data_IF_380640135563
#
_entry.id   IF_380640135563
#
_cell.length_a   1.000
_cell.length_b   1.000
_cell.length_c   1.000
_cell.angle_alpha   90.00
_cell.angle_beta   90.00
_cell.angle_gamma   90.00
#
_symmetry.space_group_name_H-M   'P 1'
#
loop_
_entity.id
_entity.type
_entity.pdbx_description
1 polymer ?
#
# COMPACT_ATOMS: atom_id res chain seq x y z
N UNK A 1 -6.46 8.47 3.75
CA UNK A 1 -8.56 8.23 4.40
C UNK A 1 -8.95 9.68 4.32
N UNK A 2 -10.29 9.63 3.80
CA UNK A 2 -10.68 11.21 4.70
C UNK A 2 -12.28 11.16 5.07
N UNK A 3 -12.50 12.13 5.34
CA UNK A 3 -13.84 12.36 6.55
C UNK A 3 -14.93 13.13 5.79
N UNK A 4 -15.13 12.78 4.23
CA UNK A 4 -15.57 13.56 2.95
C UNK A 4 -15.78 12.95 2.07
N UNK A 5 -16.45 13.32 1.05
CA UNK A 5 -16.04 13.25 -0.14
C UNK A 5 -14.81 13.02 -0.89
N UNK A 6 -14.13 11.97 -2.08
CA UNK A 6 -12.96 12.21 -2.96
C UNK A 6 -12.95 13.18 -2.95
N UNK A 7 -13.59 13.80 -3.68
CA UNK A 7 -13.39 15.45 -4.32
C UNK A 7 -13.48 16.22 -3.66
N UNK A 8 -13.27 16.49 -2.59
CA UNK A 8 -12.73 17.34 -1.53
C UNK A 8 -11.67 16.95 -0.43
N UNK A 9 -11.02 18.09 -0.76
CA UNK A 9 -10.21 18.30 0.15
C UNK A 9 -9.97 19.26 1.71
N UNK A 10 -10.05 17.93 2.62
CA UNK A 10 -10.15 18.83 3.86
C UNK A 10 -9.09 18.38 4.63
N UNK A 11 -7.90 19.26 5.62
CA UNK A 11 -8.65 20.63 5.10
C UNK A 11 -7.88 21.07 4.33
N UNK A 12 -7.93 22.79 3.24
CA UNK A 12 -7.80 23.06 2.27
C UNK A 12 -6.17 23.51 2.65
N UNK A 13 -5.65 23.64 3.64
CA UNK A 13 -4.23 23.55 3.33
C UNK A 13 -3.07 22.41 2.95
N UNK A 14 -3.71 21.19 3.23
CA UNK A 14 -3.16 19.80 2.65
C UNK A 14 -3.26 20.25 1.25
N UNK A 15 -4.04 20.84 0.30
CA UNK A 15 -4.09 20.60 -0.79
C UNK A 15 -2.61 20.11 -1.88
N UNK A 16 -1.55 20.67 -1.39
CA UNK A 16 -0.65 20.18 -2.25
C UNK A 16 -0.09 19.02 -1.63
N UNK A 17 0.00 18.41 -0.56
CA UNK A 17 0.18 17.44 -0.07
C UNK A 17 -0.89 16.01 -0.20
N UNK A 18 -2.34 16.45 -0.66
CA UNK A 18 -3.01 15.56 -1.46
C UNK A 18 -2.87 15.29 -2.87
N UNK A 19 -2.39 16.27 -3.75
CA UNK A 19 -1.75 15.45 -5.17
C UNK A 19 -0.52 15.32 -4.83
N UNK A 20 -0.15 15.26 -4.23
CA UNK A 20 1.49 14.57 -3.75
C UNK A 20 1.74 12.93 -3.82
N UNK A 21 0.21 12.83 -2.79
CA UNK A 21 -0.12 11.50 -2.58
C UNK A 21 -0.85 10.87 -3.69
N UNK A 22 -1.87 11.09 -4.18
CA UNK A 22 -2.41 10.75 -5.44
C UNK A 22 -1.45 10.53 -6.48
N UNK A 23 -0.23 10.73 -6.73
CA UNK A 23 1.09 10.68 -7.35
C UNK A 23 1.61 9.59 -7.11
N UNK A 24 1.60 9.33 -5.96
CA UNK A 24 2.39 7.58 -5.80
C UNK A 24 2.16 6.95 -4.43
N UNK A 25 0.92 6.93 -4.23
CA UNK A 25 0.03 6.16 -3.51
C UNK A 25 -1.89 6.22 -3.95
N UNK A 26 -2.21 6.31 -2.78
CA UNK A 26 -3.96 6.80 -2.41
C UNK A 26 -4.92 7.29 -2.00
N UNK A 27 -5.42 8.08 -1.96
CA UNK A 27 -6.36 8.70 -1.61
C UNK A 27 -7.78 7.98 -1.39
N UNK A 28 -8.27 7.72 -0.23
CA UNK A 28 -9.45 7.10 -0.28
C UNK A 28 -11.06 7.29 0.70
N UNK A 29 -11.94 7.74 0.61
CA UNK A 29 -13.15 8.19 1.11
C UNK A 29 -14.54 6.86 0.94
N UNK A 30 -14.84 6.50 2.40
CA UNK A 30 -16.38 6.21 2.05
C UNK A 30 -17.38 6.66 1.89
N UNK A 31 -17.38 7.93 2.14
CA UNK A 31 -18.63 8.78 1.64
C UNK A 31 -18.59 9.06 0.20
N UNK A 32 -20.00 9.30 0.09
CA UNK A 32 -20.61 10.04 -1.73
C UNK A 32 -19.52 10.95 -2.20
N UNK A 33 -19.71 11.24 -2.85
CA UNK A 33 -19.32 12.52 -3.66
C UNK A 33 -19.73 13.61 -3.15
N UNK A 34 -18.90 14.61 -3.35
CA UNK A 34 -19.47 16.53 -2.57
C UNK A 34 -20.39 16.28 -0.81
N UNK A 35 -19.90 14.79 -0.35
CA UNK A 35 -20.27 14.86 1.02
C UNK A 35 -19.07 16.18 1.97
N UNK A 36 -19.65 17.13 2.73
CA UNK A 36 -18.84 17.79 3.05
C UNK A 36 -18.53 17.18 4.71
N UNK A 37 -17.25 17.82 5.14
CA UNK A 37 -16.17 17.84 5.98
C UNK A 37 -16.65 17.27 7.33
N UNK A 38 -17.97 16.99 7.98
CA UNK A 38 -18.76 16.82 8.97
C UNK A 38 -17.78 16.40 10.03
N UNK A 39 -18.10 17.53 11.52
CA UNK A 39 -17.00 16.36 12.43
C UNK A 39 -17.44 15.37 13.21
N UNK A 40 -19.06 15.08 12.74
CA UNK A 40 -18.76 13.45 13.07
C UNK A 40 -18.40 12.61 12.34
N UNK A 41 -17.76 12.79 10.91
CA UNK A 41 -17.20 12.15 9.97
C UNK A 41 -15.99 11.34 10.59
N UNK A 42 -15.43 12.10 10.96
CA UNK A 42 -13.66 11.95 10.98
C UNK A 42 -13.66 11.07 12.26
N UNK A 43 -14.41 11.14 13.07
CA UNK A 43 -14.42 9.40 14.61
C UNK A 43 -14.92 8.49 13.55
N UNK A 44 -15.69 8.46 13.12
CA UNK A 44 -16.02 7.23 11.90
C UNK A 44 -15.40 6.59 11.02
N UNK A 45 -14.99 7.57 10.15
CA UNK A 45 -13.80 7.05 9.35
C UNK A 45 -12.25 6.63 10.02
N UNK A 46 -12.08 6.56 11.45
CA UNK A 46 -10.75 6.06 12.15
C UNK A 46 -10.74 4.78 12.24
N UNK A 47 -11.89 4.13 12.18
CA UNK A 47 -12.02 2.72 11.87
C UNK A 47 -11.30 2.18 10.85
N UNK A 48 -11.47 2.59 9.69
CA UNK A 48 -10.60 2.32 8.14
C UNK A 48 -9.54 2.49 8.45
N UNK A 49 -8.62 3.67 8.90
CA UNK A 49 -7.66 4.08 9.08
C UNK A 49 -6.79 2.41 9.50
N UNK A 50 -7.16 2.09 10.94
CA UNK A 50 -6.91 0.94 11.47
C UNK A 50 -6.87 -0.37 10.86
N UNK A 51 -8.31 -0.28 10.51
CA UNK A 51 -8.74 -1.74 9.59
C UNK A 51 -7.63 -1.78 8.52
N UNK A 52 -7.36 -1.21 7.55
CA UNK A 52 -6.48 -1.02 6.45
C UNK A 52 -5.04 -1.30 7.22
N UNK A 53 -4.63 -1.05 8.34
CA UNK A 53 -3.31 -1.03 8.79
C UNK A 53 -2.74 -2.72 9.40
N UNK A 54 -1.69 -3.16 9.70
CA UNK A 54 -1.48 -4.15 10.25
C UNK A 54 -1.03 -3.70 11.90
N UNK A 55 -0.60 -2.51 11.59
CA UNK A 55 -1.13 -2.37 13.61
C UNK A 55 -0.66 -0.35 13.47
N UNK A 56 -1.10 0.14 14.39
CA UNK A 56 -1.22 1.58 14.37
C UNK A 56 -0.52 2.54 15.32
N UNK A 57 0.27 3.26 15.32
CA UNK A 57 1.14 4.16 16.18
C UNK A 57 1.24 5.16 16.28
N UNK A 58 0.78 5.67 17.77
CA UNK A 58 0.12 6.71 18.10
C UNK A 58 1.21 7.70 18.99
N UNK A 59 1.89 8.47 18.30
CA UNK A 59 3.24 9.34 18.46
C UNK A 59 2.71 10.23 19.81
N UNK A 60 1.43 11.90 19.29
CA UNK A 60 1.38 12.10 20.56
C UNK A 60 -0.42 11.94 20.97
N UNK A 61 -0.72 12.37 21.71
CA UNK A 61 -2.05 11.92 22.00
C UNK A 61 -2.39 12.80 23.51
N UNK A 62 -3.05 13.85 23.84
CA UNK A 62 -4.05 14.14 24.69
C UNK A 62 -4.94 13.18 25.25
N UNK A 63 -5.57 13.25 26.92
CA UNK A 63 -6.26 12.45 27.49
C UNK A 63 -7.59 12.43 26.58
N UNK A 64 -8.29 13.56 25.76
CA UNK A 64 -9.34 13.25 24.80
C UNK A 64 -9.29 13.98 23.50
N UNK A 65 -8.11 12.79 22.96
CA UNK A 65 -7.64 12.91 21.39
C UNK A 65 -8.29 12.01 20.44
N UNK A 66 -8.64 12.70 19.61
CA UNK A 66 -9.16 11.56 18.69
C UNK A 66 -8.69 10.48 17.93
N UNK A 67 -7.02 11.04 18.23
CA UNK A 67 -6.19 9.52 17.73
C UNK A 67 -6.34 8.09 18.85
N UNK A 68 -6.75 8.48 20.19
CA UNK A 68 -7.27 7.60 21.09
C UNK A 68 -8.48 6.71 20.33
N UNK A 69 -9.31 7.06 19.08
CA UNK A 69 -10.22 6.38 19.19
C UNK A 69 -9.98 5.64 18.38
N UNK A 70 -8.64 5.80 17.44
CA UNK A 70 -8.37 4.62 16.53
C UNK A 70 -7.12 3.71 16.71
N UNK A 71 -7.08 4.01 18.38
CA UNK A 71 -6.17 3.11 18.95
C UNK A 71 -7.34 1.82 19.35
N UNK A 72 -8.40 2.71 20.30
CA UNK A 72 -9.43 1.59 20.65
C UNK A 72 -10.19 0.90 19.50
N UNK A 73 -10.36 1.16 18.14
CA UNK A 73 -10.85 1.07 16.50
C UNK A 73 -9.93 -0.38 16.08
N UNK A 74 -8.23 0.14 16.59
CA UNK A 74 -7.63 -1.31 16.60
C UNK A 74 -7.16 -2.04 17.15
N UNK A 75 -7.45 -2.22 18.37
CA UNK A 75 -7.54 -2.92 19.14
C UNK A 75 -9.02 -3.70 19.48
N UNK A 76 -10.06 -3.43 18.83
CA UNK A 76 -11.51 -3.66 18.31
C UNK A 76 -11.20 -5.20 17.24
N UNK A 77 -10.40 -4.56 16.31
CA UNK A 77 -9.80 -5.11 15.01
C UNK A 77 -8.79 -6.30 15.41
N UNK A 78 -8.66 -6.16 16.65
CA UNK A 78 -7.23 -7.41 16.47
C UNK A 78 -5.99 -6.91 15.94
N UNK A 79 -5.76 -5.57 15.42
CA UNK A 79 -3.96 -4.88 15.39
C UNK A 79 -3.44 -4.02 16.36
N UNK A 80 -2.29 -4.33 16.14
CA UNK A 80 -1.42 -3.61 17.29
C UNK A 80 -1.49 -2.30 17.06
N UNK A 81 -1.30 -1.62 18.71
CA UNK A 81 -1.66 -0.59 19.07
C UNK A 81 -0.36 -0.51 19.86
N UNK A 82 0.65 0.67 18.86
CA UNK A 82 1.90 1.15 19.76
C UNK A 82 1.96 2.46 20.24
N UNK A 83 2.92 2.98 20.95
CA UNK A 83 2.78 3.97 21.16
C UNK A 83 4.11 4.61 21.83
N UNK A 84 4.47 5.99 21.46
CA UNK A 84 5.67 6.69 21.60
C UNK A 84 5.39 7.17 22.98
N UNK A 85 6.27 7.22 24.07
CA UNK A 85 6.42 7.38 24.99
C UNK A 85 6.58 9.07 25.36
N UNK A 86 6.19 9.29 26.56
CA UNK A 86 6.63 11.13 26.50
C UNK A 86 6.44 11.52 28.09
N UNK A 87 6.79 12.61 28.14
CA UNK A 87 7.26 13.32 29.01
C UNK A 87 6.03 13.44 30.38
N UNK A 88 5.75 13.19 31.30
CA UNK A 88 4.57 12.61 32.36
C UNK A 88 3.80 14.00 32.56
N UNK A 89 4.50 14.88 32.46
CA UNK A 89 4.13 16.57 32.64
C UNK A 89 3.51 17.23 31.72
N UNK A 90 3.50 16.47 30.22
CA UNK A 90 3.43 17.00 28.94
C UNK A 90 1.84 16.39 29.12
N UNK A 91 0.90 17.53 28.27
CA UNK A 91 -0.33 16.98 28.31
C UNK A 91 -0.86 15.99 26.92
N UNK A 92 0.15 16.44 25.93
CA UNK A 92 0.28 15.94 24.67
C UNK A 92 0.71 14.40 24.68
N UNK A 93 1.26 13.95 26.47
CA UNK A 93 1.95 12.38 26.36
C UNK A 93 0.93 11.40 27.38
N UNK A 94 -0.06 12.24 27.70
CA UNK A 94 -0.99 11.53 28.88
C UNK A 94 -1.74 10.49 28.10
N UNK A 95 -2.64 10.45 27.14
CA UNK A 95 -3.21 9.06 26.19
C UNK A 95 -1.87 8.24 25.50
N UNK A 96 -1.14 8.66 25.55
CA UNK A 96 0.08 7.65 24.66
C UNK A 96 0.80 7.19 25.79
N UNK A 97 1.43 7.56 27.19
CA UNK A 97 1.70 6.83 28.66
C UNK A 97 0.30 5.87 28.86
N UNK A 98 -1.02 6.38 28.57
CA UNK A 98 -1.86 5.77 29.44
C UNK A 98 -2.00 4.54 28.86
N UNK A 99 -1.82 4.44 27.29
CA UNK A 99 -2.28 3.31 26.32
C UNK A 99 -1.14 2.04 26.65
N UNK A 100 0.34 2.70 26.87
CA UNK A 100 1.40 1.97 27.12
C UNK A 100 0.93 1.17 28.77
N UNK A 101 0.30 1.82 29.35
CA UNK A 101 -0.15 1.35 31.04
C UNK A 101 -1.52 0.21 30.36
N UNK A 102 -2.02 0.57 29.33
CA UNK A 102 -3.19 -0.44 29.27
C UNK A 102 -2.57 -1.77 27.88
N UNK A 103 -0.92 -2.13 27.80
CA UNK A 103 -0.38 -2.90 27.18
C UNK A 103 -0.17 -2.60 25.77
N UNK A 104 -0.55 -1.31 25.15
CA UNK A 104 0.21 -1.15 23.68
C UNK A 104 1.63 -0.89 24.32
N UNK A 105 2.13 -1.47 22.64
CA UNK A 105 3.60 -1.79 22.60
C UNK A 105 4.01 0.09 23.25
N UNK A 106 5.52 -0.04 24.07
CA UNK A 106 5.97 1.10 23.82
C UNK A 106 7.15 1.13 22.60
N UNK A 107 7.62 2.15 22.18
CA UNK A 107 7.81 2.45 20.94
C UNK A 107 9.33 3.32 20.85
N UNK A 108 10.64 3.02 20.53
CA UNK A 108 11.33 4.22 20.89
C UNK A 108 11.82 4.51 19.32
N UNK A 109 11.39 3.29 18.13
CA UNK A 109 12.18 3.67 16.91
C UNK A 109 11.15 2.81 15.90
N UNK A 110 11.27 2.66 15.26
CA UNK A 110 10.76 1.98 13.65
C UNK A 110 11.04 0.60 14.21
N UNK A 111 12.10 0.48 14.69
CA UNK A 111 12.47 -1.14 14.89
C UNK A 111 11.97 -2.08 15.34
N UNK A 112 11.35 -1.28 16.70
CA UNK A 112 10.25 -1.69 18.13
C UNK A 112 8.96 -2.26 17.26
N UNK A 113 8.88 -1.66 16.27
CA UNK A 113 7.66 -1.40 15.37
C UNK A 113 7.71 -2.56 14.24
N UNK A 114 8.68 -2.71 13.79
CA UNK A 114 9.02 -4.03 12.39
C UNK A 114 9.32 -5.41 12.93
N UNK A 115 10.19 -5.24 14.04
CA UNK A 115 10.23 -6.30 15.02
C UNK A 115 8.68 -7.48 15.55
N UNK A 116 7.55 -6.33 15.29
CA UNK A 116 6.23 -6.82 15.25
C UNK A 116 5.65 -7.03 14.48
N UNK A 117 5.88 -6.39 13.20
CA UNK A 117 5.07 -6.68 12.63
C UNK A 117 4.84 -7.43 11.20
N UNK A 118 6.77 -7.84 11.40
CA UNK A 118 7.49 -8.37 10.18
C UNK A 118 7.09 -9.77 10.07
N UNK A 119 6.73 -10.28 11.28
CA UNK A 119 6.52 -11.75 11.52
C UNK A 119 5.18 -12.03 11.03
N UNK A 120 3.98 -10.85 11.08
CA UNK A 120 2.48 -10.94 10.82
C UNK A 120 2.55 -10.81 8.84
N UNK A 121 3.62 -10.37 8.38
CA UNK A 121 3.61 -9.77 6.88
C UNK A 121 4.38 -10.55 6.36
N UNK A 122 5.04 -11.36 6.45
CA UNK A 122 5.25 -12.82 6.07
C UNK A 122 4.64 -13.98 6.04
N UNK A 123 3.91 -14.16 7.05
CA UNK A 123 2.45 -15.19 6.51
C UNK A 123 1.60 -14.40 5.58
N UNK A 124 1.43 -13.04 5.02
CA UNK A 124 0.24 -12.92 4.65
C UNK A 124 0.85 -11.97 2.91
N UNK A 125 2.22 -12.22 2.95
CA UNK A 125 2.74 -12.00 1.81
C UNK A 125 2.31 -12.97 0.68
N UNK A 126 1.49 -12.83 -0.22
CA UNK A 126 1.18 -13.19 -1.36
C UNK A 126 2.62 -12.91 -2.22
N UNK A 127 3.69 -13.73 -2.28
CA UNK A 127 4.32 -14.35 -3.11
C UNK A 127 3.84 -14.47 -4.38
N UNK A 128 3.51 -13.06 -5.41
CA UNK A 128 3.91 -13.15 -7.19
C UNK A 128 5.22 -13.31 -6.98
N UNK A 129 5.89 -14.29 -6.77
CA UNK A 129 7.05 -15.10 -6.82
C UNK A 129 7.00 -14.80 -8.28
N UNK A 130 7.89 -13.84 -9.21
CA UNK A 130 7.65 -13.09 -10.42
C UNK A 130 8.82 -14.29 -11.02
N UNK A 131 8.02 -15.10 -11.63
CA UNK A 131 8.60 -16.54 -12.39
C UNK A 131 9.61 -16.38 -12.24
N UNK A 132 10.69 -17.02 -12.21
CA UNK A 132 12.30 -17.22 -12.30
C UNK A 132 12.47 -17.13 -13.89
N UNK A 133 13.13 -16.05 -13.86
CA UNK A 133 13.13 -15.77 -15.84
C UNK A 133 14.51 -15.83 -16.19
N UNK A 134 14.77 -17.21 -17.39
CA UNK A 134 16.27 -17.14 -18.11
C UNK A 134 16.11 -15.82 -18.57
N UNK A 135 17.68 -16.06 -18.75
CA UNK A 135 18.45 -14.53 -19.31
C UNK A 135 17.66 -14.11 -20.50
N UNK A 136 17.49 -14.97 -21.36
CA UNK A 136 16.68 -14.92 -22.82
C UNK A 136 15.18 -14.30 -22.69
N UNK A 137 14.50 -15.13 -21.76
CA UNK A 137 12.99 -14.66 -21.19
C UNK A 137 13.22 -13.13 -20.60
N UNK A 138 13.65 -13.22 -20.18
CA UNK A 138 14.05 -11.42 -19.31
C UNK A 138 14.89 -10.27 -20.72
N UNK A 139 15.57 -10.95 -21.12
CA UNK A 139 16.06 -10.41 -23.10
C UNK A 139 14.70 -10.00 -23.41
N UNK A 140 13.94 -10.90 -23.91
CA UNK A 140 12.82 -10.70 -24.74
C UNK A 140 11.63 -9.86 -24.12
N UNK A 141 11.62 -10.30 -23.03
CA UNK A 141 10.55 -9.06 -21.89
C UNK A 141 10.96 -7.42 -21.87
N UNK A 142 12.17 -7.36 -21.87
CA UNK A 142 12.81 -5.93 -22.34
C UNK A 142 12.26 -4.77 -23.76
N UNK A 143 11.82 -6.00 -24.29
CA UNK A 143 11.70 -5.44 -26.09
C UNK A 143 10.14 -5.50 -25.76
N UNK A 144 8.93 -6.24 -24.59
CA UNK A 144 8.22 -5.56 -24.52
C UNK A 144 7.51 -5.17 -23.87
N UNK A 145 6.03 -4.30 -24.65
CA UNK A 145 5.59 -2.92 -24.02
C UNK A 145 3.86 -3.36 -23.97
N UNK A 146 3.51 -1.91 -23.39
CA UNK A 146 1.41 -2.07 -24.09
C UNK A 146 1.07 -2.09 -25.37
N UNK A 147 2.60 -1.66 -26.24
CA UNK A 147 2.11 -1.63 -27.75
C UNK A 147 2.65 -3.22 -28.28
N UNK A 148 1.71 -3.31 -29.07
CA UNK A 148 1.86 -4.78 -30.16
C UNK A 148 3.46 -5.10 -30.68
N UNK A 149 3.79 -6.02 -30.83
CA UNK A 149 4.81 -6.22 -31.75
C UNK A 149 4.93 -7.30 -32.32
N UNK A 150 4.88 -7.84 -33.59
CA UNK A 150 5.04 -9.03 -34.34
C UNK A 150 6.31 -10.04 -33.71
N UNK A 151 6.11 -11.11 -33.85
CA UNK A 151 7.05 -11.66 -33.46
C UNK A 151 8.24 -11.76 -34.52
N UNK A 152 8.35 -11.35 -35.80
CA UNK A 152 9.73 -11.42 -36.60
C UNK A 152 10.36 -10.17 -36.18
N UNK A 153 9.96 -9.17 -35.54
CA UNK A 153 10.31 -7.98 -34.85
C UNK A 153 11.01 -8.21 -33.59
N UNK A 154 10.25 -8.76 -32.78
CA UNK A 154 10.94 -9.67 -32.04
C UNK A 154 12.17 -10.25 -31.81
N UNK A 155 11.94 -11.04 -32.95
CA UNK A 155 13.12 -12.15 -33.24
C UNK A 155 14.69 -11.31 -33.73
N UNK A 156 14.01 -10.18 -34.65
CA UNK A 156 14.94 -9.06 -35.15
C UNK A 156 15.87 -8.70 -33.91
N UNK A 157 15.39 -7.57 -32.98
CA UNK A 157 15.30 -7.29 -31.71
C UNK A 157 16.57 -8.01 -30.80
N UNK A 158 15.67 -9.56 -30.76
CA UNK A 158 16.99 -10.41 -29.86
C UNK A 158 17.25 -11.01 -30.46
N UNK A 159 17.82 -10.50 -31.78
CA UNK A 159 19.09 -11.65 -32.30
C UNK A 159 18.34 -13.12 -32.54
N UNK A 160 17.46 -13.73 -32.59
CA UNK A 160 17.16 -14.73 -31.86
C UNK A 160 16.11 -15.42 -33.19
N UNK A 161 16.59 -16.74 -33.28
CA UNK A 161 15.81 -17.84 -34.46
C UNK A 161 14.09 -17.57 -34.21
N UNK A 162 12.93 -17.25 -34.57
CA UNK A 162 11.90 -17.09 -34.65
C UNK A 162 11.30 -18.33 -33.86
N UNK A 163 11.95 -19.35 -34.44
CA UNK A 163 11.37 -20.67 -33.77
C UNK A 163 11.79 -20.51 -31.99
N UNK A 164 13.01 -20.26 -31.46
CA UNK A 164 13.06 -20.00 -30.14
C UNK A 164 12.62 -18.93 -29.36
N UNK A 165 12.12 -17.83 -30.28
CA UNK A 165 11.33 -16.73 -29.99
C UNK A 165 9.94 -16.62 -29.68
N UNK A 166 9.47 -17.77 -30.24
CA UNK A 166 7.82 -18.35 -30.19
C UNK A 166 8.06 -19.24 -28.88
N UNK A 167 9.22 -20.23 -28.77
CA UNK A 167 9.43 -21.09 -27.41
C UNK A 167 9.07 -19.99 -26.16
N UNK A 168 10.20 -19.29 -26.29
CA UNK A 168 10.23 -18.12 -24.93
C UNK A 168 8.56 -17.32 -24.58
N UNK A 169 8.19 -16.53 -25.62
CA UNK A 169 6.74 -16.31 -25.80
C UNK A 169 5.85 -16.80 -25.18
N UNK A 170 5.63 -18.38 -25.77
CA UNK A 170 5.23 -18.85 -25.41
C UNK A 170 5.11 -19.50 -23.67
N UNK A 171 6.52 -19.67 -22.94
CA UNK A 171 6.89 -19.87 -21.56
C UNK A 171 6.46 -18.32 -20.89
N UNK A 172 6.69 -17.15 -21.63
CA UNK A 172 5.91 -16.21 -20.59
C UNK A 172 4.79 -16.15 -20.81
N UNK A 173 4.00 -16.07 -21.75
CA UNK A 173 2.77 -15.83 -21.92
C UNK A 173 1.73 -17.51 -20.72
N UNK A 174 2.35 -18.74 -20.57
CA UNK A 174 2.18 -19.38 -19.40
C UNK A 174 2.54 -18.53 -18.19
N UNK A 175 3.40 -17.92 -17.77
CA UNK A 175 3.66 -17.16 -16.52
C UNK A 175 3.28 -15.49 -16.78
N UNK A 176 1.94 -16.15 -17.47
CA UNK A 176 1.29 -14.50 -17.48
C UNK A 176 1.47 -13.44 -17.65
N UNK A 177 2.75 -13.02 -18.19
CA UNK A 177 3.81 -11.77 -18.54
C UNK A 177 3.39 -11.68 -19.53
N UNK A 178 3.09 -12.08 -20.83
CA UNK A 178 3.33 -11.44 -22.31
C UNK A 178 2.06 -12.46 -22.53
N UNK A 179 1.03 -11.37 -23.55
CA UNK A 179 -0.55 -11.88 -24.11
C UNK A 179 -0.13 -11.85 -25.78
N UNK A 180 -0.92 -13.10 -26.31
CA UNK A 180 -0.79 -13.10 -27.54
C UNK A 180 -2.39 -12.38 -27.82
N UNK A 181 -1.92 -11.40 -28.91
CA UNK A 181 -2.67 -10.84 -30.11
C UNK A 181 -3.02 -11.45 -31.25
N UNK A 182 -4.18 -11.27 -31.80
CA UNK A 182 -4.38 -11.78 -33.31
C UNK A 182 -3.12 -11.34 -34.46
N UNK A 183 -2.95 -11.96 -35.00
CA UNK A 183 -1.92 -11.93 -36.60
C UNK A 183 -0.31 -11.83 -35.47
N UNK A 184 -0.24 -12.61 -34.81
CA UNK A 184 0.89 -13.16 -33.58
C UNK A 184 1.94 -11.93 -33.35
N UNK A 185 0.53 -11.38 -33.11
CA UNK A 185 1.56 -9.85 -31.76
C UNK A 185 1.15 -10.23 -31.05
N UNK A 186 2.00 -9.61 -30.12
CA UNK A 186 2.68 -9.81 -28.83
C UNK A 186 2.92 -8.36 -27.66
N UNK A 187 2.30 -8.64 -26.97
CA UNK A 187 2.47 -6.80 -25.54
C UNK A 187 2.56 -8.23 -24.21
N UNK A 188 3.23 -6.93 -23.44
CA UNK A 188 3.67 -7.30 -22.03
C UNK A 188 2.62 -6.90 -21.00
N UNK A 189 2.24 -7.95 -20.56
CA UNK A 189 1.44 -7.25 -19.08
C UNK A 189 1.02 -6.37 -18.11
#
# INVERSE_FOLDING_TARGET
>A
MLGCGVDIIYPPENKKLFFDIIGHGAVISEFPLSTPPEGKNFPRRNRIISGLSMGVVIVEATAKSGSLITASHALEQGREVFAVPGNVGAATSQGTNRLIKQGAKLVEGAEDILSEILPQYEGRVFHEELPALSDEEGSILQFLSHTPLHIDEISRLGQMEVQRVSAILLSLELKGLVSQLAGKMFVRN
#
